data_IF_560998908157
#
_entry.id   IF_560998908157
#
_cell.length_a   1.000
_cell.length_b   1.000
_cell.length_c   1.000
_cell.angle_alpha   90.00
_cell.angle_beta   90.00
_cell.angle_gamma   90.00
#
_symmetry.space_group_name_H-M   'P 1'
#
loop_
_entity.id
_entity.type
_entity.pdbx_description
1 polymer ?
#
# COMPACT_ATOMS: atom_id res chain seq x y z
N UNK A 1 0.01 -30.64 9.01
CA UNK A 1 -1.42 -29.82 8.55
C UNK A 1 -1.86 -30.04 7.36
N UNK A 2 -1.16 -29.94 6.72
CA UNK A 2 -1.51 -29.24 5.07
C UNK A 2 -1.72 -30.59 4.30
N UNK A 3 -1.17 -31.83 4.33
CA UNK A 3 -1.29 -33.21 3.52
C UNK A 3 -2.30 -33.57 2.95
N UNK A 4 -3.58 -33.23 3.97
CA UNK A 4 -5.30 -34.03 3.17
C UNK A 4 -5.76 -32.55 2.29
N UNK A 5 -4.87 -31.74 2.44
CA UNK A 5 -5.67 -30.38 1.68
C UNK A 5 -5.40 -30.50 0.09
N UNK A 6 -6.40 -30.10 -0.90
CA UNK A 6 -6.40 -30.11 -2.52
C UNK A 6 -5.65 -29.29 -2.81
N UNK A 7 -4.74 -29.28 -3.92
CA UNK A 7 -3.88 -28.58 -4.48
C UNK A 7 -4.02 -27.12 -4.91
N UNK A 8 -6.04 -27.52 -5.33
CA UNK A 8 -6.53 -26.42 -5.86
C UNK A 8 -7.02 -25.28 -4.41
N UNK A 9 -6.91 -25.81 -3.60
CA UNK A 9 -7.51 -25.02 -2.10
C UNK A 9 -6.04 -24.14 -1.65
N UNK A 10 -5.18 -25.10 -1.67
CA UNK A 10 -3.71 -24.28 -1.58
C UNK A 10 -3.36 -23.35 -2.40
N UNK A 11 -3.70 -23.23 -3.66
CA UNK A 11 -3.54 -22.18 -5.06
C UNK A 11 -4.22 -21.39 -5.09
N UNK A 12 -5.96 -21.11 -4.48
CA UNK A 12 -6.48 -20.44 -4.19
C UNK A 12 -6.44 -19.76 -2.84
N UNK A 13 -6.61 -20.45 -1.65
CA UNK A 13 -6.28 -19.96 -0.26
C UNK A 13 -4.48 -19.22 -0.53
N UNK A 14 -3.56 -19.42 -1.01
CA UNK A 14 -1.86 -18.56 -1.20
C UNK A 14 -3.00 -17.27 -2.22
N UNK A 15 -3.70 -16.64 -3.48
CA UNK A 15 -3.50 -15.90 -4.35
C UNK A 15 -4.71 -15.20 -3.02
N UNK A 16 -5.82 -15.07 -2.93
CA UNK A 16 -6.54 -14.77 -1.87
C UNK A 16 -5.59 -13.97 -0.46
N UNK A 17 -4.79 -14.53 -0.09
CA UNK A 17 -4.06 -14.26 1.33
C UNK A 17 -3.40 -13.05 0.55
N UNK A 18 -2.49 -12.96 -0.76
CA UNK A 18 -1.70 -12.16 -1.50
C UNK A 18 -3.27 -10.58 -1.93
N UNK A 19 -4.33 -11.04 -2.17
CA UNK A 19 -4.90 -10.21 -2.79
C UNK A 19 -5.31 -9.37 -1.78
N UNK A 20 -5.28 -10.74 -0.29
CA UNK A 20 -6.33 -9.72 0.95
C UNK A 20 -4.99 -8.83 1.69
N UNK A 21 -4.11 -9.00 1.59
CA UNK A 21 -2.82 -7.94 1.99
C UNK A 21 -2.14 -6.93 1.34
N UNK A 22 -2.69 -7.37 -0.54
CA UNK A 22 -2.66 -6.01 -0.59
C UNK A 22 -3.68 -4.85 -1.06
N UNK A 23 -4.64 -5.57 -1.21
CA UNK A 23 -6.11 -4.89 -0.69
C UNK A 23 -5.86 -3.88 0.96
N UNK A 24 -5.32 -4.88 1.93
CA UNK A 24 -5.52 -4.45 3.26
C UNK A 24 -3.61 -2.93 3.00
N UNK A 25 -2.77 -3.34 2.44
CA UNK A 25 -1.90 -2.29 2.15
C UNK A 25 -2.70 -0.94 1.91
N UNK A 26 -3.44 -1.19 0.56
CA UNK A 26 -3.94 -0.26 0.14
C UNK A 26 -4.89 0.88 0.71
N UNK A 27 -5.72 0.06 1.35
CA UNK A 27 -6.94 0.51 2.76
C UNK A 27 -5.71 1.54 3.37
N UNK A 28 -4.70 0.67 3.99
CA UNK A 28 -3.75 1.23 5.30
C UNK A 28 -3.03 2.53 4.21
N UNK A 29 -2.55 2.56 3.76
CA UNK A 29 -1.93 3.77 2.61
C UNK A 29 -2.92 5.14 2.49
N UNK A 30 -4.37 4.56 1.85
CA UNK A 30 -4.65 5.27 1.60
C UNK A 30 -5.72 6.11 3.39
N UNK A 31 -6.05 5.15 4.09
CA UNK A 31 -5.90 6.23 5.87
C UNK A 31 -5.06 7.05 5.92
N UNK A 32 -3.64 6.68 5.67
CA UNK A 32 -2.21 7.37 6.35
C UNK A 32 -2.03 8.71 5.09
N UNK A 33 -2.58 8.46 3.90
CA UNK A 33 -2.82 9.80 3.28
C UNK A 33 -3.80 10.64 3.64
N UNK A 34 -5.11 10.31 4.01
CA UNK A 34 -6.38 11.44 4.46
C UNK A 34 -6.10 11.84 5.35
N UNK A 35 -5.33 11.08 6.63
CA UNK A 35 -4.73 11.99 7.62
C UNK A 35 -3.89 13.06 7.76
N UNK A 36 -2.85 12.92 7.16
CA UNK A 36 -2.03 14.03 6.00
C UNK A 36 -2.35 14.72 5.43
N UNK A 37 -3.55 14.94 4.75
CA UNK A 37 -4.33 15.69 3.85
C UNK A 37 -5.05 16.23 5.07
N UNK A 38 -5.81 15.77 5.68
CA UNK A 38 -6.39 16.82 6.84
C UNK A 38 -5.37 17.93 7.54
N UNK A 39 -3.84 17.65 8.04
CA UNK A 39 -3.19 18.81 8.61
C UNK A 39 -2.92 19.40 7.53
N UNK A 40 -2.56 19.46 6.10
CA UNK A 40 -2.42 20.24 4.93
C UNK A 40 -2.94 21.24 4.28
N UNK A 41 -4.69 20.48 4.51
CA UNK A 41 -5.77 21.17 4.69
C UNK A 41 -5.83 22.39 5.52
N UNK A 42 -5.76 22.28 6.57
CA UNK A 42 -6.36 23.03 7.72
C UNK A 42 -4.81 24.23 7.65
N UNK A 43 -3.42 23.72 7.30
CA UNK A 43 -2.24 24.79 6.63
C UNK A 43 -2.82 25.57 5.78
N UNK A 44 -3.18 25.27 4.68
CA UNK A 44 -3.49 25.93 3.52
C UNK A 44 -4.80 26.53 3.52
N UNK A 45 -5.96 25.88 3.98
CA UNK A 45 -6.83 26.95 3.94
C UNK A 45 -7.66 27.50 5.02
N UNK A 46 -6.64 27.28 6.33
CA UNK A 46 -6.68 28.40 7.01
C UNK A 46 -5.37 29.28 7.84
N UNK A 47 -4.41 28.68 8.54
CA UNK A 47 -3.59 28.78 8.95
C UNK A 47 -2.33 29.82 7.78
N UNK A 48 -2.01 29.92 7.02
CA UNK A 48 -1.53 30.27 6.20
C UNK A 48 -2.48 31.69 5.45
N UNK A 49 -3.48 31.30 4.75
CA UNK A 49 -4.58 32.82 5.07
C UNK A 49 -4.70 33.90 6.02
N UNK A 50 -4.91 32.90 7.52
CA UNK A 50 -5.33 33.82 8.48
C UNK A 50 -3.76 34.86 9.22
N UNK A 51 -2.52 33.85 8.59
CA UNK A 51 -1.42 34.78 9.02
C UNK A 51 -1.16 36.35 7.93
N UNK A 52 -1.35 35.59 6.88
CA UNK A 52 -1.40 36.53 5.55
C UNK A 52 -2.33 37.81 5.74
N UNK A 53 -3.65 37.10 6.33
CA UNK A 53 -4.27 38.37 6.47
C UNK A 53 -4.53 39.06 7.50
N UNK A 54 -3.57 38.54 8.74
CA UNK A 54 -3.30 39.46 9.71
C UNK A 54 -2.34 40.46 9.76
N UNK A 55 -1.53 39.72 8.89
CA UNK A 55 -0.19 40.61 8.48
C UNK A 55 -0.62 41.82 7.47
N UNK A 56 -1.51 41.68 6.62
CA UNK A 56 -1.98 43.14 5.71
C UNK A 56 -2.81 43.76 6.56
N UNK A 57 -3.61 43.36 7.39
CA UNK A 57 -4.27 44.30 8.82
C UNK A 57 -3.27 45.32 9.38
N UNK A 58 -2.21 44.35 10.01
CA UNK A 58 -0.97 45.33 10.96
C UNK A 58 -0.45 46.16 9.95
N UNK A 59 0.19 45.89 8.58
CA UNK A 59 0.73 46.44 7.63
C UNK A 59 -0.25 47.87 7.02
N UNK A 60 -1.31 47.64 6.82
CA UNK A 60 -2.40 48.74 6.74
C UNK A 60 -2.90 49.66 7.68
N UNK A 61 -2.55 49.06 9.30
CA UNK A 61 -2.76 49.91 10.47
C UNK A 61 -1.17 50.86 10.41
N UNK A 62 -0.55 50.09 9.88
CA UNK A 62 0.80 51.11 10.41
C UNK A 62 0.88 52.37 8.86
N UNK A 63 0.50 51.55 7.76
CA UNK A 63 0.41 52.52 6.97
C UNK A 63 -0.89 53.69 7.21
N UNK A 64 -1.33 53.27 7.83
CA UNK A 64 -3.07 54.37 8.42
C UNK A 64 -2.14 55.13 9.07
N UNK A 65 -1.18 55.03 10.56
CA UNK A 65 -0.77 55.43 11.32
C UNK A 65 0.35 56.67 10.63
N UNK A 66 1.34 55.73 9.61
CA UNK A 66 2.19 56.79 9.24
C UNK A 66 1.09 57.80 8.13
N UNK A 67 0.56 57.62 7.34
CA UNK A 67 -0.46 58.54 6.79
C UNK A 67 -1.11 59.93 7.57
N UNK A 68 -1.16 59.52 8.86
CA UNK A 68 -2.08 60.12 9.73
C UNK A 68 -0.28 61.60 10.23
N UNK A 69 0.48 60.73 9.96
CA UNK A 69 1.42 61.88 10.58
C UNK A 69 1.76 62.83 9.40
N UNK A 70 1.85 61.94 8.58
CA UNK A 70 2.23 62.74 7.01
C UNK A 70 1.22 63.92 6.40
N UNK A 71 -0.04 63.77 7.25
CA UNK A 71 -1.02 64.35 7.02
C UNK A 71 -1.15 65.73 8.23
N UNK A 72 -0.76 65.50 9.22
CA UNK A 72 -0.45 66.27 10.44
C UNK A 72 0.48 67.67 9.98
N UNK A 73 1.95 67.14 9.35
CA UNK A 73 2.55 67.39 8.70
C UNK A 73 3.03 68.16 7.30
N UNK A 74 1.35 68.15 6.78
CA UNK A 74 1.30 68.21 5.83
C UNK A 74 0.96 70.23 5.85
N UNK A 75 1.21 71.02 4.68
CA UNK A 75 0.52 72.53 4.28
C UNK A 75 -0.80 72.32 4.48
N UNK A 76 -1.59 73.06 4.69
CA UNK A 76 -3.14 73.39 4.37
C UNK A 76 -3.24 73.07 3.31
N UNK A 77 -2.60 73.40 2.11
CA UNK A 77 -2.41 73.37 0.42
C UNK A 77 -2.53 72.02 0.43
N UNK A 78 -1.47 71.52 1.11
CA UNK A 78 -1.32 70.28 0.48
C UNK A 78 -2.31 68.91 1.21
N UNK A 79 -3.23 68.99 2.25
CA UNK A 79 -3.64 68.47 3.33
C UNK A 79 -4.70 67.88 2.38
N UNK A 80 -5.51 68.38 2.17
CA UNK A 80 -6.87 68.07 0.89
C UNK A 80 -6.32 66.98 -0.50
N UNK A 81 -5.47 67.25 -0.45
CA UNK A 81 -4.66 65.84 -1.80
C UNK A 81 -4.23 64.80 -0.77
N UNK A 82 -4.20 64.79 0.54
CA UNK A 82 -3.47 63.70 0.80
C UNK A 82 -5.02 63.04 1.93
N UNK A 83 -6.17 63.32 2.15
CA UNK A 83 -7.19 63.07 2.72
C UNK A 83 -7.72 62.12 1.78
N UNK A 84 -7.70 61.78 0.90
CA UNK A 84 -8.46 60.33 0.01
C UNK A 84 -7.69 59.03 0.38
N UNK A 85 -6.20 59.45 0.25
CA UNK A 85 -5.60 58.19 0.37
C UNK A 85 -5.54 58.05 2.62
N UNK A 86 -5.42 59.11 3.50
CA UNK A 86 -6.29 58.28 4.30
C UNK A 86 -7.34 57.82 4.53
N UNK A 87 -8.38 58.28 4.30
CA UNK A 87 -9.61 57.42 3.73
C UNK A 87 -9.33 56.13 3.39
N UNK A 88 -8.91 55.71 1.91
CA UNK A 88 -8.81 54.59 1.75
C UNK A 88 -8.15 53.67 3.01
N UNK A 89 -6.70 53.97 3.41
CA UNK A 89 -6.24 53.29 4.16
C UNK A 89 -7.19 52.92 6.05
N UNK A 90 -8.38 53.56 6.22
CA UNK A 90 -9.45 53.10 7.06
C UNK A 90 -10.48 52.30 6.66
N UNK A 91 -10.51 52.50 5.18
CA UNK A 91 -11.52 51.46 4.93
C UNK A 91 -10.90 49.98 4.64
N UNK A 92 -9.44 50.09 4.20
CA UNK A 92 -8.75 48.93 4.02
C UNK A 92 -8.58 48.08 5.60
N UNK A 93 -8.56 48.42 6.47
CA UNK A 93 -8.38 47.78 7.36
C UNK A 93 -9.87 47.88 8.15
N UNK A 94 -11.04 48.02 7.40
CA UNK A 94 -12.41 47.65 7.73
C UNK A 94 -12.30 46.29 6.96
N UNK A 95 -12.15 46.77 5.67
CA UNK A 95 -12.07 45.16 5.05
C UNK A 95 -11.09 44.14 5.42
N UNK A 96 -10.12 44.40 5.92
CA UNK A 96 -9.34 43.43 6.44
C UNK A 96 -9.90 42.48 7.54
N UNK A 97 -10.62 43.51 8.08
CA UNK A 97 -11.06 43.05 9.84
C UNK A 97 -12.23 42.16 9.42
N UNK A 98 -13.16 42.62 8.03
CA UNK A 98 -14.19 41.74 7.61
C UNK A 98 -13.93 40.11 6.94
N UNK A 99 -12.69 40.13 5.98
CA UNK A 99 -12.06 39.48 5.92
C UNK A 99 -11.63 38.03 6.51
N UNK A 100 -10.66 38.88 8.30
CA UNK A 100 -10.89 37.84 8.48
C UNK A 100 -11.48 36.82 9.45
N UNK A 101 -13.12 37.70 9.31
CA UNK A 101 -14.01 37.25 10.51
C UNK A 101 -13.89 36.13 10.19
N UNK A 102 -13.84 34.91 9.10
CA UNK A 102 -13.92 33.48 8.87
C UNK A 102 -12.85 32.49 9.05
N UNK A 103 -11.60 33.28 9.53
CA UNK A 103 -10.56 32.35 9.89
C UNK A 103 -10.29 32.31 11.07
N UNK A 104 -10.92 32.78 11.96
CA UNK A 104 -10.81 32.84 13.26
C UNK A 104 -10.89 31.46 14.06
N UNK A 105 -9.73 31.15 14.56
CA UNK A 105 -9.26 29.46 14.98
C UNK A 105 -9.65 29.02 16.20
N UNK A 106 -9.50 27.94 16.42
CA UNK A 106 -10.08 27.64 17.81
C UNK A 106 -9.27 27.68 18.99
N UNK A 107 -9.57 28.25 20.10
CA UNK A 107 -9.03 29.30 20.74
C UNK A 107 -8.30 30.62 20.92
N UNK A 108 -8.41 31.26 19.44
CA UNK A 108 -8.43 32.41 19.41
C UNK A 108 -9.26 33.62 19.53
N UNK A 109 -10.05 32.79 19.81
CA UNK A 109 -11.48 34.02 20.01
C UNK A 109 -10.90 35.60 20.62
N UNK A 110 -10.40 35.04 22.36
CA UNK A 110 -9.84 36.60 23.10
C UNK A 110 -8.61 37.44 22.40
N UNK A 111 -8.04 36.77 22.09
CA UNK A 111 -7.07 37.32 21.13
C UNK A 111 -7.84 38.51 19.57
N UNK A 112 -8.98 37.58 18.93
CA UNK A 112 -9.48 38.10 17.77
C UNK A 112 -10.25 39.37 18.43
N UNK A 113 -11.81 39.32 19.86
CA UNK A 113 -12.15 40.04 20.39
C UNK A 113 -11.04 41.22 20.88
N UNK A 114 -9.96 41.21 21.30
CA UNK A 114 -9.22 42.10 21.45
C UNK A 114 -8.65 43.09 20.09
N UNK A 115 -8.66 42.44 19.54
CA UNK A 115 -8.53 43.15 17.77
C UNK A 115 -9.70 43.85 17.63
N UNK A 116 -11.15 43.24 17.53
CA UNK A 116 -12.11 43.78 16.97
C UNK A 116 -12.84 44.92 18.17
N UNK A 117 -12.04 45.11 19.13
CA UNK A 117 -11.79 45.95 20.23
C UNK A 117 -11.22 47.49 19.73
N UNK A 118 -9.98 47.27 19.69
CA UNK A 118 -8.80 48.01 20.07
C UNK A 118 -8.38 48.47 18.22
N UNK A 119 -8.87 47.85 17.83
CA UNK A 119 -8.45 48.59 16.25
C UNK A 119 -9.43 49.49 15.51
N UNK A 120 -10.89 48.90 15.51
CA UNK A 120 -11.45 50.17 15.25
C UNK A 120 -11.70 51.15 16.21
N UNK A 121 -11.87 51.01 17.75
CA UNK A 121 -11.51 51.96 18.40
C UNK A 121 -10.55 53.30 18.01
N UNK A 122 -9.34 52.82 17.82
CA UNK A 122 -8.72 53.72 16.93
C UNK A 122 -8.58 54.05 16.05
N UNK A 123 -9.28 53.66 15.11
CA UNK A 123 -9.66 54.41 13.51
C UNK A 123 -11.21 55.08 13.90
N UNK A 124 -11.83 54.78 15.14
CA UNK A 124 -12.39 55.76 14.98
C UNK A 124 -12.20 57.71 15.69
N UNK A 125 -10.70 57.08 16.51
CA UNK A 125 -10.31 58.59 16.81
C UNK A 125 -9.81 59.47 15.34
N UNK A 126 -9.86 58.79 14.37
CA UNK A 126 -8.91 59.60 12.87
C UNK A 126 -10.57 60.55 12.69
N UNK A 127 -11.46 60.18 12.60
CA UNK A 127 -12.39 61.48 12.32
C UNK A 127 -12.30 62.85 13.34
N UNK A 128 -12.02 62.80 14.49
CA UNK A 128 -11.77 64.13 15.10
C UNK A 128 -10.54 64.46 14.84
N UNK A 129 -9.28 63.70 14.91
CA UNK A 129 -7.91 64.12 14.34
C UNK A 129 -7.95 65.25 13.14
N UNK A 130 -8.80 64.44 12.32
CA UNK A 130 -8.89 65.19 10.56
C UNK A 130 -9.89 66.92 10.76
N UNK A 131 -10.60 66.43 11.42
CA UNK A 131 -11.95 67.60 12.20
C UNK A 131 -10.87 68.47 12.51
N UNK A 132 -10.21 68.94 13.70
CA UNK A 132 -9.10 69.36 14.30
C UNK A 132 -8.05 69.88 13.41
N UNK A 133 -7.60 69.09 12.42
CA UNK A 133 -6.68 69.62 11.50
C UNK A 133 -7.23 70.81 10.29
N UNK A 134 -8.36 70.32 9.95
CA UNK A 134 -9.29 70.75 9.16
C UNK A 134 -10.14 72.55 9.79
N UNK A 135 -9.85 72.35 10.68
CA UNK A 135 -10.30 73.59 12.13
C UNK A 135 -9.00 74.55 11.55
N UNK A 136 -7.76 74.25 11.51
CA UNK A 136 -6.31 75.03 11.76
C UNK A 136 -6.17 74.74 12.96
N UNK A 137 -6.34 73.99 13.80
CA UNK A 137 -6.13 73.34 14.93
C UNK A 137 -4.76 72.50 15.25
N UNK A 138 -3.86 72.74 14.71
CA UNK A 138 -2.25 71.75 14.24
C UNK A 138 -1.84 71.64 15.86
N UNK A 139 -1.85 72.68 16.78
CA UNK A 139 -1.29 72.25 17.90
C UNK A 139 -2.14 71.38 18.96
N UNK A 140 -3.77 71.17 19.42
CA UNK A 140 -4.83 70.89 19.48
C UNK A 140 -4.51 69.04 18.87
N UNK A 141 -4.08 69.30 17.41
CA UNK A 141 -3.90 67.72 16.50
C UNK A 141 -2.70 67.26 17.24
N UNK A 142 -1.92 67.86 17.43
CA UNK A 142 -0.52 67.27 17.79
C UNK A 142 -0.83 66.65 19.21
N UNK A 143 -1.19 67.55 19.99
CA UNK A 143 -1.61 67.00 21.66
C UNK A 143 -2.81 65.84 21.80
N UNK A 144 -3.88 65.54 20.85
CA UNK A 144 -4.18 64.42 20.75
C UNK A 144 -3.92 63.32 20.24
N UNK A 145 -3.02 63.67 19.39
CA UNK A 145 -2.10 62.14 18.80
C UNK A 145 -1.13 61.92 19.95
N UNK A 146 -0.51 62.61 20.81
CA UNK A 146 0.30 62.01 21.82
C UNK A 146 -0.42 61.83 23.13
N UNK A 147 -1.30 62.63 23.40
CA UNK A 147 -1.81 61.98 24.81
C UNK A 147 -3.30 61.26 24.61
N UNK A 148 -3.57 61.19 23.27
CA UNK A 148 -5.10 60.53 22.99
C UNK A 148 -4.70 59.11 22.36
N UNK A 149 -4.61 59.62 21.46
CA UNK A 149 -4.59 58.39 20.11
C UNK A 149 -3.13 57.34 20.27
N UNK A 150 -2.45 57.59 20.78
CA UNK A 150 -0.69 56.71 20.90
C UNK A 150 -1.66 55.84 21.85
N UNK A 151 -1.97 56.07 23.35
CA UNK A 151 -1.87 54.46 24.03
C UNK A 151 -3.52 53.53 23.44
N UNK A 152 -4.12 54.19 22.28
CA UNK A 152 -5.26 53.45 21.44
C UNK A 152 -4.54 53.02 20.68
N UNK A 153 -3.55 53.27 19.70
CA UNK A 153 -2.20 53.21 19.11
C UNK A 153 -1.78 51.54 20.04
N UNK A 154 -0.85 52.07 20.39
CA UNK A 154 -0.22 50.86 21.54
C UNK A 154 -1.19 49.93 21.63
N UNK A 155 -2.18 49.94 22.19
CA UNK A 155 -3.49 49.14 22.42
C UNK A 155 -3.63 47.88 21.27
N UNK A 156 -3.91 48.35 20.12
CA UNK A 156 -4.18 48.26 18.74
C UNK A 156 -2.83 47.22 18.33
N UNK A 157 -1.89 47.78 18.41
CA UNK A 157 -0.41 46.91 18.08
C UNK A 157 -0.26 45.98 18.64
N UNK A 158 -0.74 45.55 20.64
CA UNK A 158 -0.69 45.35 21.00
C UNK A 158 -1.66 44.15 20.76
N UNK A 159 -2.65 44.30 20.46
CA UNK A 159 -3.38 42.93 20.36
C UNK A 159 -3.30 42.27 19.04
N UNK A 160 -3.12 43.29 17.82
CA UNK A 160 -2.74 42.28 16.24
C UNK A 160 -1.62 41.53 17.08
N UNK A 161 -0.23 42.09 17.10
CA UNK A 161 0.86 40.75 17.89
C UNK A 161 0.58 40.34 18.03
N UNK A 162 -0.32 40.05 19.79
CA UNK A 162 -0.55 38.99 19.86
C UNK A 162 -1.36 37.95 19.43
N UNK A 163 -2.32 38.23 18.62
CA UNK A 163 -2.89 37.49 17.73
C UNK A 163 -2.23 37.04 16.59
N UNK A 164 -1.40 37.84 16.12
CA UNK A 164 -0.39 37.40 14.81
C UNK A 164 0.46 36.24 15.06
N UNK A 165 0.97 36.46 16.72
CA UNK A 165 1.76 35.31 16.94
C UNK A 165 1.22 33.97 17.25
N UNK A 166 0.35 33.92 17.92
CA UNK A 166 -0.91 32.89 18.01
C UNK A 166 -0.81 32.18 17.03
N UNK A 167 -1.40 33.10 15.80
CA UNK A 167 -1.56 31.90 14.43
C UNK A 167 -0.63 31.98 13.60
N UNK A 168 0.95 32.48 13.91
CA UNK A 168 2.21 31.81 13.62
C UNK A 168 2.63 30.63 14.14
N UNK A 169 2.22 30.54 15.56
CA UNK A 169 2.88 29.83 16.75
C UNK A 169 1.73 28.28 16.46
N UNK A 170 0.72 28.35 16.26
CA UNK A 170 -0.17 27.61 15.45
C UNK A 170 -0.39 26.77 14.08
N UNK A 171 0.38 27.38 13.45
CA UNK A 171 0.76 26.88 12.20
C UNK A 171 2.07 26.25 12.05
N UNK A 172 3.10 26.94 12.81
CA UNK A 172 4.24 26.15 13.31
C UNK A 172 3.79 24.37 13.69
N UNK A 173 2.68 24.74 14.69
CA UNK A 173 2.64 23.38 14.95
C UNK A 173 1.87 22.50 14.14
N UNK A 174 0.70 22.83 14.06
CA UNK A 174 0.60 21.69 12.39
C UNK A 174 1.46 21.69 11.76
N UNK A 175 2.64 22.21 11.05
CA UNK A 175 3.43 22.01 10.55
C UNK A 175 4.41 20.55 11.06
N UNK A 176 4.48 20.83 11.81
CA UNK A 176 5.15 19.82 13.35
C UNK A 176 4.28 18.78 12.66
N UNK A 177 2.93 18.87 13.17
CA UNK A 177 2.04 17.40 13.28
C UNK A 177 2.18 16.74 12.35
N UNK A 178 1.95 17.67 11.26
CA UNK A 178 2.06 16.83 9.70
C UNK A 178 3.31 16.20 9.33
N UNK A 179 4.68 16.62 9.42
CA UNK A 179 5.92 16.32 9.84
C UNK A 179 5.73 14.89 10.10
N UNK A 180 5.94 15.12 11.52
CA UNK A 180 5.87 14.38 12.17
C UNK A 180 4.55 12.54 12.18
N UNK A 181 3.44 13.01 11.54
CA UNK A 181 2.80 12.22 11.35
C UNK A 181 3.07 11.42 9.86
N UNK A 182 3.71 12.06 8.82
CA UNK A 182 4.56 11.99 7.29
C UNK A 182 5.64 10.80 7.90
N UNK A 183 6.34 11.30 8.77
CA UNK A 183 7.55 10.27 9.24
C UNK A 183 6.88 8.63 9.54
N UNK A 184 5.68 8.89 10.66
CA UNK A 184 5.16 7.61 11.36
C UNK A 184 4.45 6.99 10.13
N UNK A 185 3.87 7.48 8.81
CA UNK A 185 3.06 6.87 7.90
C UNK A 185 4.21 6.25 7.05
N UNK A 186 5.42 6.64 7.01
CA UNK A 186 6.44 6.37 5.94
C UNK A 186 6.81 5.22 6.72
N UNK A 187 7.43 5.35 8.24
CA UNK A 187 7.88 4.00 8.32
C UNK A 187 7.06 3.05 8.66
N UNK A 188 5.51 3.26 9.29
CA UNK A 188 4.65 2.36 9.01
C UNK A 188 4.23 1.47 7.89
N UNK A 189 4.29 2.27 6.60
CA UNK A 189 4.36 1.65 5.47
C UNK A 189 5.41 0.71 5.05
N UNK A 190 6.48 1.52 5.48
CA UNK A 190 7.59 0.33 5.15
C UNK A 190 7.42 -0.75 5.93
N UNK A 191 7.05 -1.13 7.19
CA UNK A 191 6.57 -2.09 7.75
C UNK A 191 6.02 -3.16 7.22
N UNK A 192 4.56 -2.33 6.71
CA UNK A 192 3.79 -3.30 6.54
C UNK A 192 4.13 -3.72 4.71
N UNK A 193 5.13 -2.92 3.94
CA UNK A 193 5.41 -3.32 2.71
C UNK A 193 6.44 -4.43 2.92
N UNK A 194 7.10 -4.45 4.32
CA UNK A 194 8.27 -5.92 4.37
C UNK A 194 7.49 -6.97 4.74
N UNK A 195 6.77 -6.82 5.83
CA UNK A 195 5.66 -8.09 6.18
C UNK A 195 4.99 -8.76 4.95
N UNK A 196 4.09 -7.78 3.94
CA UNK A 196 3.89 -8.40 2.59
C UNK A 196 5.11 -9.07 1.87
N UNK A 197 5.88 -8.17 1.96
CA UNK A 197 7.14 -8.72 1.14
C UNK A 197 7.37 -10.26 1.45
N UNK A 198 7.90 -10.51 2.73
CA UNK A 198 8.18 -11.19 3.57
C UNK A 198 7.16 -12.50 3.53
N UNK A 199 5.59 -12.40 3.59
CA UNK A 199 4.58 -13.37 3.48
C UNK A 199 4.68 -13.75 2.10
N UNK A 200 4.86 -13.10 0.97
CA UNK A 200 4.85 -13.33 -0.36
C UNK A 200 5.89 -14.59 -0.73
N UNK A 201 6.83 -14.01 -0.50
CA UNK A 201 8.32 -15.29 -0.58
C UNK A 201 7.58 -15.90 0.18
N UNK A 202 7.10 -16.51 1.13
CA UNK A 202 6.98 -17.41 2.09
C UNK A 202 5.86 -18.16 1.22
N UNK A 203 4.59 -17.43 1.14
CA UNK A 203 3.69 -18.15 0.11
C UNK A 203 4.06 -19.13 -1.43
N UNK A 204 5.13 -17.87 -1.90
CA UNK A 204 5.48 -18.52 -3.04
C UNK A 204 6.88 -20.17 -2.39
N UNK A 205 7.48 -19.66 -1.78
CA UNK A 205 8.54 -21.13 -0.92
C UNK A 205 7.45 -22.21 -0.97
N UNK A 206 6.57 -21.83 -0.04
CA UNK A 206 5.72 -22.67 -0.07
C UNK A 206 4.74 -24.07 -1.04
N UNK A 207 4.59 -22.86 -1.89
CA UNK A 207 3.90 -23.25 -3.26
C UNK A 207 4.86 -24.14 -4.02
N UNK A 208 6.14 -23.63 -4.40
CA UNK A 208 7.09 -24.96 -4.57
C UNK A 208 7.29 -25.81 -4.15
N UNK A 209 7.23 -25.88 -2.81
CA UNK A 209 7.99 -27.09 -1.88
C UNK A 209 6.64 -27.89 -1.74
N UNK A 210 5.37 -27.46 -1.67
CA UNK A 210 4.21 -28.17 -1.26
C UNK A 210 3.37 -28.88 -2.86
N UNK A 211 3.72 -28.18 -3.67
CA UNK A 211 3.00 -28.52 -5.50
C UNK A 211 3.78 -28.63 -6.03
N UNK A 212 5.03 -27.78 -6.58
CA UNK A 212 5.45 -28.00 -7.82
C UNK A 212 6.47 -28.63 -8.07
N UNK A 213 7.08 -29.25 -6.48
CA UNK A 213 8.23 -29.95 -6.39
C UNK A 213 7.61 -31.38 -6.21
N UNK A 214 6.35 -31.95 -5.88
CA UNK A 214 6.02 -33.12 -5.55
C UNK A 214 5.06 -33.63 -7.08
N UNK A 215 4.25 -32.80 -7.56
CA UNK A 215 4.08 -33.02 -9.03
C UNK A 215 5.51 -33.00 -9.80
N UNK A 216 6.43 -32.94 -9.90
CA UNK A 216 7.84 -32.76 -10.14
C UNK A 216 8.37 -34.48 -9.90
N UNK A 217 8.67 -34.92 -8.95
CA UNK A 217 8.34 -36.17 -8.64
C UNK A 217 7.80 -37.43 -9.11
N UNK A 218 6.52 -36.63 -9.11
CA UNK A 218 5.50 -37.84 -9.43
C UNK A 218 5.79 -38.19 -10.92
N UNK A 219 5.81 -37.14 -11.41
CA UNK A 219 6.41 -36.92 -13.15
C UNK A 219 7.38 -37.60 -13.30
N UNK A 220 8.79 -37.89 -12.99
CA UNK A 220 9.93 -38.78 -12.81
C UNK A 220 9.26 -40.31 -12.29
N UNK A 221 8.66 -40.38 -11.18
CA UNK A 221 8.60 -41.86 -11.02
C UNK A 221 7.71 -42.67 -12.54
N UNK A 222 6.91 -41.63 -12.64
CA UNK A 222 5.88 -41.95 -14.10
C UNK A 222 7.12 -42.30 -15.16
N UNK A 223 8.12 -41.71 -15.11
CA UNK A 223 9.29 -41.94 -16.55
C UNK A 223 10.08 -43.19 -16.08
N UNK A 224 10.48 -43.21 -14.63
CA UNK A 224 11.35 -44.29 -14.45
C UNK A 224 10.08 -45.88 -14.58
N UNK A 225 8.94 -45.58 -14.58
CA UNK A 225 8.29 -46.43 -14.03
C UNK A 225 8.01 -47.36 -15.96
N UNK A 226 7.56 -46.00 -16.91
CA UNK A 226 7.45 -46.58 -18.12
C UNK A 226 8.91 -46.40 -19.09
N UNK A 227 10.19 -46.21 -18.55
CA UNK A 227 11.00 -47.12 -18.90
C UNK A 227 11.29 -48.39 -18.10
N UNK A 228 10.14 -49.15 -17.21
CA UNK A 228 10.24 -50.18 -17.53
C UNK A 228 10.96 -50.81 -15.97
N UNK A 229 11.41 -50.28 -15.32
CA UNK A 229 11.63 -50.22 -13.80
C UNK A 229 10.87 -49.74 -13.18
N UNK A 230 9.97 -51.21 -12.44
CA UNK A 230 9.13 -51.33 -11.35
C UNK A 230 9.89 -51.54 -9.98
N UNK A 231 10.81 -50.98 -10.15
CA UNK A 231 11.62 -50.84 -8.18
C UNK A 231 11.22 -50.28 -7.54
N UNK A 232 11.07 -48.47 -7.93
CA UNK A 232 10.43 -47.73 -7.41
C UNK A 232 9.70 -47.91 -6.82
N UNK A 233 9.37 -46.60 -5.77
CA UNK A 233 8.36 -46.22 -4.70
C UNK A 233 7.63 -45.44 -5.39
N UNK A 234 6.03 -45.82 -5.16
CA UNK A 234 5.31 -44.21 -5.58
C UNK A 234 5.15 -43.54 -4.49
N UNK A 235 4.89 -42.28 -4.35
CA UNK A 235 5.31 -40.97 -3.36
C UNK A 235 3.82 -41.33 -2.95
N UNK A 236 3.32 -40.38 -1.87
CA UNK A 236 2.02 -40.02 -1.65
C UNK A 236 1.07 -41.00 -2.11
N UNK A 237 1.09 -42.30 -2.24
CA UNK A 237 -0.30 -43.04 -1.76
C UNK A 237 -1.06 -43.43 -1.12
N UNK A 238 -2.26 -43.49 -0.99
CA UNK A 238 -2.60 -43.51 0.00
C UNK A 238 -3.46 -41.74 0.79
N UNK A 239 -2.92 -41.04 -0.14
CA UNK A 239 -3.22 -39.46 -0.37
C UNK A 239 -5.18 -39.45 -0.48
N UNK A 240 -6.01 -38.49 0.44
CA UNK A 240 -7.24 -37.50 0.09
C UNK A 240 -6.79 -36.23 -0.91
N UNK A 241 -5.51 -36.47 -1.76
CA UNK A 241 -4.98 -35.31 -2.56
C UNK A 241 -5.50 -35.72 -4.33
N UNK A 242 -5.39 -34.74 -5.28
CA UNK A 242 -5.04 -34.39 -6.49
C UNK A 242 -3.75 -35.49 -6.62
N UNK A 243 -3.17 -35.43 -5.68
CA UNK A 243 -1.02 -36.47 -5.95
C UNK A 243 -2.10 -37.59 -5.43
N UNK A 244 -2.53 -38.12 -4.34
CA UNK A 244 -2.85 -38.97 -4.03
C UNK A 244 -3.32 -40.03 -5.10
N UNK A 245 -4.40 -38.91 -5.87
CA UNK A 245 -4.97 -40.10 -7.23
C UNK A 245 -4.63 -39.90 -8.53
N UNK A 246 -3.31 -39.09 -8.47
CA UNK A 246 -2.06 -39.43 -9.61
C UNK A 246 -0.98 -40.80 -8.77
N UNK A 247 -1.12 -40.32 -7.71
CA UNK A 247 -0.01 -41.79 -6.97
C UNK A 247 -0.80 -43.24 -7.04
N UNK A 248 -2.62 -43.08 -7.40
CA UNK A 248 -2.92 -44.03 -7.10
C UNK A 248 -2.90 -44.60 -8.63
N UNK A 249 -3.10 -43.45 -9.73
CA UNK A 249 -3.16 -44.34 -11.14
C UNK A 249 -1.78 -44.50 -11.35
N UNK A 250 -0.92 -44.57 -11.12
CA UNK A 250 0.90 -44.50 -11.59
C UNK A 250 1.19 -45.90 -10.71
N UNK A 251 0.30 -46.40 -9.69
CA UNK A 251 0.51 -47.19 -8.86
C UNK A 251 -0.06 -48.42 -9.44
N UNK A 252 -1.52 -48.49 -9.98
CA UNK A 252 -1.90 -49.40 -11.11
C UNK A 252 -1.06 -49.59 -12.54
N UNK A 253 -1.11 -48.86 -13.06
CA UNK A 253 0.06 -48.91 -14.06
C UNK A 253 1.65 -49.85 -14.10
N UNK A 254 1.98 -49.53 -12.98
CA UNK A 254 3.51 -50.00 -12.47
C UNK A 254 2.80 -51.75 -11.80
N UNK A 255 1.42 -51.70 -11.44
CA UNK A 255 1.27 -53.16 -11.20
C UNK A 255 0.67 -54.10 -12.62
N UNK A 256 0.21 -53.37 -13.31
CA UNK A 256 -0.51 -53.92 -14.56
C UNK A 256 1.02 -53.91 -15.42
N UNK A 257 2.33 -53.36 -15.31
CA UNK A 257 3.63 -53.45 -16.34
C UNK A 257 4.15 -54.82 -15.76
N UNK A 258 3.84 -55.06 -14.07
CA UNK A 258 4.35 -56.37 -13.73
C UNK A 258 4.34 -57.52 -13.99
N UNK A 259 2.42 -57.58 -14.20
CA UNK A 259 1.49 -58.51 -14.55
C UNK A 259 2.22 -58.71 -15.97
N UNK A 260 2.16 -57.95 -17.15
CA UNK A 260 2.07 -57.94 -18.26
C UNK A 260 3.62 -59.29 -18.52
N UNK A 261 4.54 -58.62 -17.66
CA UNK A 261 5.74 -58.83 -17.77
C UNK A 261 5.83 -60.46 -16.97
N UNK A 262 5.00 -61.02 -16.25
CA UNK A 262 5.06 -61.83 -15.62
C UNK A 262 4.27 -63.07 -16.72
N UNK A 263 3.39 -62.20 -17.38
CA UNK A 263 2.34 -63.15 -18.53
C UNK A 263 3.51 -63.31 -19.33
N UNK A 264 4.05 -62.71 -20.00
CA UNK A 264 5.05 -62.85 -21.04
C UNK A 264 6.33 -63.74 -20.74
N UNK A 265 6.60 -63.70 -20.08
CA UNK A 265 7.79 -64.65 -18.93
C UNK A 265 7.21 -66.03 -19.07
N UNK A 266 6.39 -66.38 -18.91
CA UNK A 266 4.86 -67.62 -18.30
C UNK A 266 4.59 -68.30 -19.97
N UNK A 267 4.88 -67.24 -20.97
CA UNK A 267 4.06 -67.52 -22.01
C UNK A 267 5.71 -68.09 -22.57
N UNK A 268 6.77 -67.05 -22.56
CA UNK A 268 7.90 -67.49 -22.90
C UNK A 268 8.60 -69.08 -22.28
N UNK A 269 7.76 -69.31 -21.34
CA UNK A 269 8.45 -70.32 -20.41
C UNK A 269 7.40 -71.51 -21.01
N UNK A 270 6.18 -71.50 -21.36
CA UNK A 270 5.27 -72.41 -21.57
C UNK A 270 6.15 -73.10 -22.82
N UNK A 271 6.22 -71.87 -24.36
CA UNK A 271 6.46 -72.26 -25.20
C UNK A 271 7.80 -72.72 -25.61
N UNK A 272 8.62 -72.77 -24.36
CA UNK A 272 10.22 -73.51 -24.32
C UNK A 272 9.42 -75.09 -24.01
N UNK A 273 8.59 -75.18 -23.00
CA UNK A 273 8.50 -76.43 -22.69
C UNK A 273 7.55 -77.21 -23.34
N UNK A 274 6.65 -76.78 -24.55
CA UNK A 274 6.07 -77.00 -25.65
C UNK A 274 6.99 -77.50 -26.76
N UNK A 275 8.30 -76.87 -26.85
CA UNK A 275 9.09 -77.23 -27.75
C UNK A 275 9.73 -78.14 -27.48
N UNK A 276 10.43 -78.20 -26.10
CA UNK A 276 10.92 -79.14 -25.88
C UNK A 276 10.10 -80.70 -25.41
N UNK A 277 8.97 -80.51 -25.54
CA UNK A 277 8.18 -81.72 -25.19
C UNK A 277 8.08 -82.05 -26.97
N UNK A 278 7.67 -81.13 -28.38
CA UNK A 278 7.83 -81.23 -29.63
C UNK A 278 8.89 -82.28 -29.64
N UNK A 279 10.34 -81.57 -29.02
CA UNK A 279 11.19 -82.07 -30.01
C UNK A 279 11.75 -83.52 -29.00
N UNK A 280 11.10 -83.57 -28.14
CA UNK A 280 11.27 -85.41 -26.55
C UNK A 280 10.27 -86.19 -28.24
N UNK A 281 9.21 -85.73 -28.32
CA UNK A 281 8.36 -86.49 -28.62
C UNK A 281 8.57 -87.03 -30.32
N UNK A 282 9.41 -86.15 -30.86
CA UNK A 282 10.06 -86.31 -32.50
C UNK A 282 11.24 -87.21 -32.04
N UNK A 283 11.76 -87.10 -30.95
CA UNK A 283 13.06 -88.32 -30.77
C UNK A 283 12.47 -89.41 -30.68
N UNK A 284 11.45 -89.78 -29.62
CA UNK A 284 10.81 -90.77 -29.57
C UNK A 284 10.09 -91.83 -30.73
N UNK A 285 9.34 -90.94 -31.79
CA UNK A 285 9.10 -91.70 -32.69
C UNK A 285 10.06 -91.86 -33.67
N UNK A 286 11.10 -91.22 -33.64
CA UNK A 286 12.57 -91.42 -34.41
C UNK A 286 12.60 -92.75 -34.11
N UNK A 287 13.22 -92.89 -32.80
CA UNK A 287 13.83 -93.75 -31.88
C UNK A 287 12.55 -95.73 -31.79
N UNK A 288 11.41 -95.02 -31.95
CA UNK A 288 10.51 -96.14 -32.22
C UNK A 288 10.51 -96.68 -33.58
N UNK A 289 10.53 -95.73 -34.82
CA UNK A 289 10.76 -96.35 -36.30
C UNK A 289 11.86 -96.55 -36.24
N UNK A 290 13.28 -96.54 -36.04
CA UNK A 290 14.50 -97.20 -35.86
C UNK A 290 14.09 -98.97 -35.34
N UNK A 291 13.64 -98.46 -34.33
CA UNK A 291 13.22 -100.17 -33.21
C UNK A 291 12.26 -101.00 -34.07
N UNK A 292 11.11 -100.32 -35.01
CA UNK A 292 10.22 -101.18 -35.99
C UNK A 292 10.81 -101.41 -37.51
N UNK A 293 12.24 -100.51 -37.85
CA UNK A 293 12.67 -100.94 -38.80
C UNK A 293 14.17 -102.21 -38.05
N UNK A 294 14.25 -102.20 -37.53
CA UNK A 294 15.62 -102.89 -37.02
C UNK A 294 14.47 -104.35 -36.91
N UNK A 295 13.40 -104.46 -36.43
CA UNK A 295 12.77 -105.68 -36.49
C UNK A 295 12.70 -105.91 -37.40
N UNK A 296 12.20 -105.25 -38.39
CA UNK A 296 11.59 -105.63 -39.58
C UNK A 296 13.04 -106.38 -40.42
N UNK A 297 13.94 -105.83 -40.37
CA UNK A 297 15.27 -106.24 -40.96
C UNK A 297 15.67 -107.51 -40.10
N UNK A 298 15.32 -107.59 -38.67
CA UNK A 298 15.78 -109.04 -38.15
C UNK A 298 14.54 -110.01 -38.75
N UNK A 299 13.51 -109.86 -38.73
CA UNK A 299 12.50 -110.88 -39.91
C UNK A 299 13.20 -110.96 -40.89
N UNK A 300 13.51 -110.20 -41.82
CA UNK A 300 13.57 -110.40 -43.49
C UNK A 300 15.11 -111.04 -43.25
N UNK A 301 16.08 -110.92 -42.40
CA UNK A 301 17.45 -111.80 -42.09
C UNK A 301 17.28 -113.13 -42.09
N UNK A 302 16.35 -113.07 -40.55
CA UNK A 302 15.78 -115.14 -40.07
C UNK A 302 14.68 -115.72 -41.38
N UNK A 303 14.12 -114.70 -42.35
CA UNK A 303 13.55 -115.34 -43.55
C UNK A 303 14.31 -115.49 -44.69
N UNK A 304 15.74 -115.37 -44.50
CA UNK A 304 17.37 -115.77 -45.64
C UNK A 304 17.98 -116.90 -45.42
N UNK A 305 17.64 -117.85 -43.96
CA UNK A 305 18.45 -118.65 -43.89
C UNK A 305 17.66 -119.62 -44.03
#
# INVERSE_FOLDING_TARGET
MLAHVTIRTRLIGAVLVLFALTAGLGGFCFSRIHALSAVTDDLGGNALPSTRTLGRLATNFETLRSRQLAYLLSSEERRPQSLPRLRVSMADIEADIAAYAGLVSDGEGALWDAVKATVPAYSAMGEEFIRRLDAGDAKGATAYVLDGMLPALNAARAALKADLAFNEAAGKTSAAVAQALGERARLAIAVVLALVAATTVAVGWMSVSTISAPVRRMARVMDVVVAGDTTVLVPHTGERSELGAMASAVQVFKENLIRTRKLEAETADARLAAEAQRKAGMRQMADDFEAAVGGIVGMVSSSAT
#
